data_IF_417662561347
#
_entry.id   IF_417662561347
#
_cell.length_a   1.000
_cell.length_b   1.000
_cell.length_c   1.000
_cell.angle_alpha   90.00
_cell.angle_beta   90.00
_cell.angle_gamma   90.00
#
_symmetry.space_group_name_H-M   'P 1'
#
loop_
_entity.id
_entity.type
_entity.pdbx_description
1 polymer ?
#
# COMPACT_ATOMS: atom_id res chain seq x y z
N UNK A 1 17.29 5.20 -40.14
CA UNK A 1 15.79 5.14 -39.76
C UNK A 1 15.16 4.14 -39.48
N UNK A 2 15.08 3.00 -39.79
CA UNK A 2 14.35 1.57 -38.65
C UNK A 2 14.67 1.39 -37.39
N UNK A 3 16.36 1.57 -37.33
CA UNK A 3 16.72 1.13 -35.81
C UNK A 3 15.97 2.46 -34.93
N UNK A 4 15.88 3.64 -35.27
CA UNK A 4 15.44 4.91 -33.97
C UNK A 4 13.59 4.26 -34.00
N UNK A 5 12.81 3.73 -34.89
CA UNK A 5 11.96 3.15 -34.68
C UNK A 5 11.62 1.70 -33.56
N UNK A 6 12.26 1.31 -34.09
CA UNK A 6 12.84 -0.15 -32.61
C UNK A 6 12.97 0.30 -31.51
N UNK A 7 13.55 1.58 -30.88
CA UNK A 7 14.28 1.89 -29.74
C UNK A 7 12.72 2.84 -29.51
N UNK A 8 11.94 3.52 -29.94
CA UNK A 8 10.92 4.16 -29.76
C UNK A 8 9.50 3.16 -29.53
N UNK A 9 9.39 1.54 -29.94
CA UNK A 9 8.91 0.83 -30.05
C UNK A 9 8.88 -0.34 -28.26
N UNK A 10 10.47 -0.29 -28.60
CA UNK A 10 10.53 -1.29 -27.19
C UNK A 10 10.10 -0.21 -26.22
N UNK A 11 10.82 1.24 -25.79
CA UNK A 11 10.40 1.94 -24.81
C UNK A 11 9.21 2.07 -24.63
N UNK A 12 8.01 2.20 -25.10
CA UNK A 12 6.86 2.16 -25.36
C UNK A 12 6.72 0.76 -24.34
N UNK A 13 6.74 -0.13 -25.07
CA UNK A 13 6.52 -1.64 -24.50
C UNK A 13 7.11 -1.74 -22.42
N UNK A 14 7.93 -0.96 -22.41
CA UNK A 14 8.71 -1.56 -21.24
C UNK A 14 7.83 -0.27 -20.45
N UNK A 15 6.88 0.95 -20.83
CA UNK A 15 6.43 1.97 -20.50
C UNK A 15 5.36 1.16 -19.66
N UNK A 16 4.27 0.66 -20.49
CA UNK A 16 3.56 -0.03 -20.50
C UNK A 16 3.26 -1.61 -19.77
N UNK A 17 4.64 -2.32 -19.41
CA UNK A 17 4.87 -2.93 -18.94
C UNK A 17 5.03 -2.58 -17.21
N UNK A 18 5.88 -1.71 -17.13
CA UNK A 18 6.33 -1.04 -15.65
C UNK A 18 4.86 -0.20 -15.53
N UNK A 19 3.73 0.41 -15.98
CA UNK A 19 2.69 0.74 -15.68
C UNK A 19 2.07 -0.39 -15.30
N UNK A 20 1.53 -1.64 -15.12
CA UNK A 20 0.97 -2.81 -15.14
C UNK A 20 1.35 -3.27 -14.22
N UNK A 21 2.84 -3.47 -14.17
CA UNK A 21 3.43 -3.95 -12.67
C UNK A 21 2.73 -3.32 -11.87
N UNK A 22 3.32 -1.56 -11.92
CA UNK A 22 2.92 -0.58 -10.97
C UNK A 22 1.04 -0.83 -10.57
N UNK A 23 0.13 -0.74 -11.41
CA UNK A 23 -0.79 -0.38 -10.82
C UNK A 23 -1.42 -2.51 -10.28
N UNK A 24 -0.42 -3.37 -10.50
CA UNK A 24 -0.56 -4.63 -9.42
C UNK A 24 -0.01 -4.45 -8.02
N UNK A 25 1.34 -3.57 -7.77
CA UNK A 25 1.68 -3.60 -6.79
C UNK A 25 0.79 -2.13 -5.94
N UNK A 26 0.32 -1.56 -6.41
CA UNK A 26 -0.16 -0.52 -5.45
C UNK A 26 -1.81 -1.40 -5.34
N UNK A 27 -2.69 -2.16 -6.20
CA UNK A 27 -3.21 -2.88 -5.38
C UNK A 27 -2.99 -3.55 -4.17
N UNK A 28 -2.07 -4.34 -3.84
CA UNK A 28 -0.90 -4.94 -2.66
C UNK A 28 -1.01 -3.86 -2.00
N UNK A 29 0.00 -3.02 -2.03
CA UNK A 29 0.09 -1.99 -0.97
C UNK A 29 -0.52 -1.97 -0.48
N UNK A 30 -1.94 -1.66 -0.64
CA UNK A 30 -3.22 -0.28 -0.53
C UNK A 30 -3.80 -1.21 0.34
N UNK A 31 -4.19 -2.77 -0.01
CA UNK A 31 -4.47 -3.92 1.13
C UNK A 31 -3.08 -4.16 2.02
N UNK A 32 -2.34 -3.93 1.97
CA UNK A 32 -1.19 -4.04 2.93
C UNK A 32 -1.34 -2.55 4.08
N UNK A 33 -1.45 -1.85 3.74
CA UNK A 33 -2.09 -0.31 4.43
C UNK A 33 -2.98 -0.84 5.33
N UNK A 34 -4.00 -1.17 4.80
CA UNK A 34 -5.40 -1.46 5.66
C UNK A 34 -5.89 -2.53 6.23
N UNK A 35 -4.81 -3.48 6.31
CA UNK A 35 -4.85 -4.83 6.79
C UNK A 35 -3.77 -3.90 8.18
N UNK A 36 -2.59 -3.01 8.05
CA UNK A 36 -1.82 -2.53 9.32
C UNK A 36 -2.45 -1.71 9.53
N UNK A 37 -3.33 -1.03 9.26
CA UNK A 37 -4.05 -0.01 10.07
C UNK A 37 -5.03 -0.91 10.84
N UNK A 38 -6.09 -1.83 10.60
CA UNK A 38 -6.85 -2.75 11.27
C UNK A 38 -6.40 -3.10 12.66
N UNK A 39 -5.19 -3.41 12.07
CA UNK A 39 -4.32 -4.89 13.50
C UNK A 39 -3.85 -3.30 14.42
N UNK A 40 -3.25 -2.18 14.35
CA UNK A 40 -3.20 -1.32 15.27
C UNK A 40 -4.04 -0.32 15.46
N UNK A 41 -5.89 -0.58 15.44
CA UNK A 41 -6.81 0.26 15.46
C UNK A 41 -6.53 0.01 17.68
N UNK A 42 -6.33 -0.65 17.94
CA UNK A 42 -6.24 -1.26 19.14
C UNK A 42 -5.60 -0.42 20.10
N UNK A 43 -4.02 0.09 19.44
CA UNK A 43 -3.29 0.87 20.37
C UNK A 43 -3.76 2.17 20.09
N UNK A 44 -2.44 2.83 21.23
CA UNK A 44 -2.96 4.26 21.34
C UNK A 44 -2.26 5.33 19.92
N UNK A 45 -2.66 6.68 19.54
CA UNK A 45 -1.93 7.34 18.71
C UNK A 45 -0.39 7.63 19.07
N UNK A 46 -0.17 8.01 20.10
CA UNK A 46 1.29 7.48 20.33
C UNK A 46 2.27 6.94 19.94
N UNK A 47 1.59 5.30 20.46
CA UNK A 47 2.72 4.26 20.04
C UNK A 47 2.43 3.93 18.79
N UNK A 48 1.62 4.93 17.85
CA UNK A 48 1.26 4.16 15.84
C UNK A 48 2.13 5.25 15.82
N UNK A 49 2.98 6.71 16.30
CA UNK A 49 3.33 7.75 15.91
C UNK A 49 4.93 7.44 14.99
N UNK A 50 5.05 6.53 16.63
CA UNK A 50 6.37 5.48 16.17
C UNK A 50 6.73 4.46 15.85
N UNK A 51 5.39 3.90 16.08
CA UNK A 51 5.24 2.78 15.00
C UNK A 51 5.40 2.61 13.61
N UNK A 52 4.57 3.51 12.83
CA UNK A 52 4.17 4.32 11.70
C UNK A 52 5.77 4.49 11.25
N UNK A 53 6.29 5.44 11.59
CA UNK A 53 7.58 5.73 11.13
C UNK A 53 9.10 4.57 11.02
N UNK A 54 9.20 4.18 11.85
CA UNK A 54 10.18 2.77 11.83
C UNK A 54 9.56 1.82 10.98
N UNK A 55 8.43 1.51 10.80
CA UNK A 55 7.37 0.72 9.63
C UNK A 55 7.72 1.37 8.42
N UNK A 56 7.32 2.39 8.13
CA UNK A 56 7.90 3.38 6.36
C UNK A 56 9.02 2.84 6.19
N UNK A 57 10.06 3.24 7.14
CA UNK A 57 11.56 3.16 6.93
C UNK A 57 11.89 1.82 6.66
N UNK A 58 11.54 0.71 7.48
CA UNK A 58 11.48 -0.82 7.18
C UNK A 58 11.18 -1.29 5.64
N UNK A 59 9.91 -0.63 5.60
CA UNK A 59 9.64 -1.67 4.57
C UNK A 59 9.38 -0.11 3.15
N UNK A 60 10.10 0.42 3.42
CA UNK A 60 9.83 1.70 2.13
C UNK A 60 8.73 2.07 1.53
N UNK A 61 7.70 2.64 2.35
CA UNK A 61 6.63 2.99 2.30
C UNK A 61 6.07 4.30 2.86
N UNK A 62 4.97 5.20 2.08
CA UNK A 62 3.92 5.88 3.03
C UNK A 62 3.62 5.99 4.39
N UNK A 63 4.22 6.45 5.30
CA UNK A 63 4.13 6.79 6.70
C UNK A 63 2.45 7.05 6.83
N UNK A 64 2.42 8.20 5.73
CA UNK A 64 0.81 8.99 6.07
C UNK A 64 0.04 7.96 5.59
N UNK A 65 -0.19 6.89 4.54
CA UNK A 65 -1.00 6.10 4.52
C UNK A 65 -1.43 4.61 5.21
N UNK A 66 -0.03 4.67 6.35
CA UNK A 66 -0.44 3.85 7.36
C UNK A 66 -1.05 4.79 8.59
N UNK A 67 -0.89 5.76 8.78
CA UNK A 67 -1.74 6.76 9.96
C UNK A 67 -3.22 6.43 9.26
N UNK A 68 -3.20 6.99 7.94
CA UNK A 68 -4.48 7.15 7.83
C UNK A 68 -5.04 6.27 7.79
N UNK A 69 -5.11 4.72 6.94
CA UNK A 69 -5.59 3.60 7.36
C UNK A 69 -6.09 3.49 8.95
N UNK A 70 -4.89 3.50 9.89
CA UNK A 70 -5.33 3.41 11.53
C UNK A 70 -6.57 4.53 11.79
N UNK A 71 -6.68 5.77 11.30
CA UNK A 71 -7.28 6.60 11.70
C UNK A 71 -8.76 6.13 11.40
N UNK A 72 -9.05 5.57 10.17
CA UNK A 72 -10.72 5.27 9.32
C UNK A 72 -10.53 3.70 10.20
N UNK A 73 -10.11 3.14 10.97
CA UNK A 73 -10.66 1.90 11.60
C UNK A 73 -10.74 2.50 13.21
N UNK A 74 -9.83 3.46 13.43
CA UNK A 74 -9.94 3.84 15.22
C UNK A 74 -12.01 4.90 15.02
N UNK A 75 -11.87 5.94 13.93
CA UNK A 75 -13.04 6.62 13.73
C UNK A 75 -14.12 6.03 13.59
N UNK A 76 -13.91 4.65 12.47
CA UNK A 76 -15.35 3.95 12.19
C UNK A 76 -14.31 1.87 12.45
N UNK A 77 -15.01 2.19 13.93
CA UNK A 77 -15.11 0.78 14.25
C UNK A 77 -15.72 -0.37 13.65
N UNK A 78 -15.58 -1.15 12.89
CA UNK A 78 -16.26 -2.13 11.96
C UNK A 78 -16.68 -3.08 13.19
N UNK A 79 -18.17 -2.81 13.03
CA UNK A 79 -19.25 -3.95 14.17
C UNK A 79 -18.48 -5.30 13.85
N UNK A 80 -18.14 -5.96 14.26
CA UNK A 80 -17.23 -6.93 13.99
C UNK A 80 -18.07 -8.20 12.91
N UNK A 81 -17.94 -7.73 11.28
CA UNK A 81 -18.88 -8.50 10.56
C UNK A 81 -17.92 -9.45 9.92
N UNK A 82 -16.81 -10.35 10.84
CA UNK A 82 -16.40 -11.61 10.33
C UNK A 82 -16.02 -11.61 9.16
N UNK A 83 -14.47 -12.00 9.08
CA UNK A 83 -14.10 -12.04 8.10
C UNK A 83 -13.03 -13.34 8.62
N UNK A 84 -14.09 -14.13 7.72
CA UNK A 84 -13.24 -15.79 7.50
C UNK A 84 -12.55 -15.66 6.51
N UNK A 85 -11.50 -15.58 6.67
CA UNK A 85 -10.23 -15.47 5.80
C UNK A 85 -9.24 -15.97 6.62
N UNK A 86 -9.19 -17.08 7.03
CA UNK A 86 -8.32 -17.98 7.80
C UNK A 86 -8.46 -19.33 7.51
N UNK A 87 -8.62 -20.14 6.53
CA UNK A 87 -8.42 -21.28 6.30
C UNK A 87 -7.52 -22.06 5.76
#
# INVERSE_FOLDING_TARGET
MENKHLIEDVQFLLDEAEERMWRRTRGVMMDLYWQIGYCLREYSEQDLLVFSEELAIILDIDGQMLRTAYRFYKDNPLKKKVMRWCS
#
